data_IF_016557524617
#
_entry.id   IF_016557524617
#
_cell.length_a   1.000
_cell.length_b   1.000
_cell.length_c   1.000
_cell.angle_alpha   90.00
_cell.angle_beta   90.00
_cell.angle_gamma   90.00
#
_symmetry.space_group_name_H-M   'P 1'
#
loop_
_entity.id
_entity.type
_entity.pdbx_description
1 polymer ?
#
# COMPACT_ATOMS: atom_id res chain seq x y z
N UNK A 1 38.18 -25.30 29.66
CA UNK A 1 36.68 -25.42 30.10
C UNK A 1 35.94 -25.19 30.45
N UNK A 2 35.20 -23.88 29.99
CA UNK A 2 34.06 -23.99 29.94
C UNK A 2 33.22 -23.10 29.54
N UNK A 3 32.19 -22.85 29.00
CA UNK A 3 31.75 -22.18 27.58
C UNK A 3 30.30 -21.22 28.17
N UNK A 4 30.38 -20.30 28.15
CA UNK A 4 28.75 -19.20 27.79
C UNK A 4 28.99 -18.13 27.05
N UNK A 5 28.54 -17.42 26.28
CA UNK A 5 27.33 -17.03 25.59
C UNK A 5 27.28 -15.68 25.93
N UNK A 6 26.91 -15.27 25.31
CA UNK A 6 26.03 -13.46 25.31
C UNK A 6 25.31 -13.47 24.12
N UNK A 7 24.17 -13.25 24.59
CA UNK A 7 23.38 -13.39 23.31
C UNK A 7 23.21 -11.66 22.60
N UNK A 8 22.80 -11.82 21.12
CA UNK A 8 21.95 -11.63 19.99
C UNK A 8 21.06 -10.79 20.75
N UNK A 9 20.95 -9.12 20.31
CA UNK A 9 19.51 -8.67 20.39
C UNK A 9 19.25 -8.68 19.19
N UNK A 10 18.46 -9.12 18.91
CA UNK A 10 17.38 -9.78 17.89
C UNK A 10 16.31 -8.61 17.88
N UNK A 11 16.33 -7.56 17.57
CA UNK A 11 14.84 -6.73 17.10
C UNK A 11 14.15 -7.79 16.39
N UNK A 12 12.92 -8.39 17.00
CA UNK A 12 11.73 -9.24 15.68
C UNK A 12 11.44 -7.83 15.12
N UNK A 13 12.29 -7.86 13.81
CA UNK A 13 11.60 -7.44 12.42
C UNK A 13 10.51 -8.27 12.09
N UNK A 14 9.26 -7.85 12.29
CA UNK A 14 7.84 -8.52 12.11
C UNK A 14 7.91 -8.20 10.61
N UNK A 15 7.96 -8.74 9.76
CA UNK A 15 8.77 -9.30 7.52
C UNK A 15 7.13 -8.61 7.38
N UNK A 16 6.64 -7.12 7.42
CA UNK A 16 5.85 -6.57 6.97
C UNK A 16 4.47 -5.72 7.52
N UNK A 17 5.42 -5.33 8.28
CA UNK A 17 4.80 -3.67 8.62
C UNK A 17 5.58 -2.37 8.41
N UNK A 18 5.08 -1.63 6.92
CA UNK A 18 6.09 -0.56 7.20
C UNK A 18 6.06 0.53 8.08
N UNK A 19 6.01 1.93 8.04
CA UNK A 19 5.93 2.95 8.68
C UNK A 19 5.25 3.61 8.03
N UNK A 20 3.86 3.58 9.26
CA UNK A 20 2.38 4.54 8.68
C UNK A 20 2.56 5.65 9.62
N UNK A 21 2.36 7.01 8.53
CA UNK A 21 1.86 8.01 8.94
C UNK A 21 -0.22 8.15 8.78
N UNK A 22 -1.00 9.00 9.41
CA UNK A 22 -2.35 9.06 9.16
C UNK A 22 -2.43 10.53 9.79
N UNK A 23 -3.44 10.89 8.59
CA UNK A 23 -4.11 12.27 8.79
C UNK A 23 -5.22 12.38 8.50
N UNK A 24 -5.76 13.18 9.33
CA UNK A 24 -7.64 13.24 9.92
C UNK A 24 -7.81 14.50 9.07
N UNK A 25 -8.93 14.09 8.09
CA UNK A 25 -10.13 15.13 7.63
C UNK A 25 -11.45 14.82 8.10
N UNK A 26 -12.24 15.77 8.38
CA UNK A 26 -13.64 15.58 8.92
C UNK A 26 -14.75 14.76 7.89
N UNK A 27 -14.39 14.56 6.73
CA UNK A 27 -14.57 13.64 5.55
C UNK A 27 -14.21 12.06 5.00
N UNK A 28 -13.11 12.02 5.61
CA UNK A 28 -12.04 10.60 5.46
C UNK A 28 -10.76 10.56 6.50
N UNK A 29 -10.22 9.42 6.59
CA UNK A 29 -8.96 8.79 7.41
C UNK A 29 -8.24 8.83 6.34
N UNK A 30 -7.00 9.78 6.32
CA UNK A 30 -5.83 9.42 5.25
C UNK A 30 -5.05 8.48 5.80
N UNK A 31 -4.49 6.82 5.47
CA UNK A 31 -3.44 6.48 5.78
C UNK A 31 -2.56 6.19 5.11
N UNK A 32 -1.65 6.46 5.19
CA UNK A 32 0.16 6.19 4.19
C UNK A 32 0.85 5.10 5.08
N UNK A 33 1.25 4.43 3.84
CA UNK A 33 2.44 3.13 4.39
C UNK A 33 3.57 2.88 3.23
N UNK A 34 4.55 3.19 3.54
CA UNK A 34 5.94 3.25 3.65
C UNK A 34 6.69 2.01 3.04
N UNK A 35 7.66 1.93 1.81
CA UNK A 35 8.52 1.50 1.98
C UNK A 35 9.83 1.53 1.59
N UNK A 36 10.93 1.43 1.88
CA UNK A 36 12.34 1.94 1.31
C UNK A 36 12.95 0.51 0.40
N UNK A 37 13.51 1.21 -1.05
CA UNK A 37 13.82 0.39 -1.74
C UNK A 37 15.50 1.39 -2.00
N UNK A 38 16.52 -0.24 -2.34
CA UNK A 38 17.60 0.55 -2.61
C UNK A 38 17.87 0.22 -4.23
N UNK A 39 17.28 0.73 -4.78
CA UNK A 39 16.93 1.40 -6.05
C UNK A 39 16.95 3.10 -6.20
N UNK A 40 16.89 3.38 -7.62
CA UNK A 40 17.12 5.01 -8.23
C UNK A 40 14.96 5.06 -8.33
N UNK A 41 14.57 5.87 -7.92
CA UNK A 41 13.71 6.65 -7.97
C UNK A 41 12.83 6.44 -9.28
N UNK A 42 13.81 6.78 -10.55
CA UNK A 42 13.25 5.98 -12.10
C UNK A 42 13.10 4.67 -11.76
N UNK A 43 13.92 3.70 -11.57
CA UNK A 43 13.35 2.32 -11.45
C UNK A 43 12.25 1.82 -10.28
N UNK A 44 12.07 2.84 -9.44
CA UNK A 44 10.88 2.48 -8.51
C UNK A 44 9.79 3.00 -9.30
N UNK A 45 9.94 4.07 -9.82
CA UNK A 45 9.14 4.42 -11.05
C UNK A 45 8.33 3.37 -12.16
N UNK A 46 9.15 2.98 -12.89
CA UNK A 46 8.65 1.92 -13.44
C UNK A 46 8.43 0.92 -12.94
N UNK A 47 8.53 -0.08 -11.95
CA UNK A 47 8.04 -1.07 -11.63
C UNK A 47 6.19 -0.90 -10.74
N UNK A 48 5.96 0.76 -10.48
CA UNK A 48 4.74 1.23 -10.35
C UNK A 48 3.82 1.12 -11.70
N UNK A 49 4.52 1.73 -13.23
CA UNK A 49 3.90 2.51 -13.67
C UNK A 49 3.97 1.25 -15.35
N UNK A 50 5.03 0.29 -15.19
CA UNK A 50 4.57 0.01 -16.56
C UNK A 50 4.03 -1.70 -16.98
N UNK A 51 3.54 -1.85 -18.01
CA UNK A 51 2.32 -2.72 -17.88
C UNK A 51 3.23 -3.98 -17.97
N UNK A 52 4.65 -3.67 -18.22
CA UNK A 52 5.06 -5.19 -18.19
C UNK A 52 5.29 -5.44 -16.73
N UNK A 53 5.53 -4.52 -15.79
CA UNK A 53 5.94 -4.84 -14.44
C UNK A 53 4.63 -5.08 -13.93
N UNK A 54 3.71 -4.73 -13.63
CA UNK A 54 2.31 -4.69 -12.77
C UNK A 54 1.62 -6.16 -12.82
N UNK A 55 1.95 -7.37 -13.62
CA UNK A 55 1.61 -8.67 -13.49
C UNK A 55 2.26 -9.50 -12.48
N UNK A 56 3.91 -8.82 -12.02
CA UNK A 56 4.49 -9.07 -11.41
C UNK A 56 4.12 -9.33 -9.57
N UNK A 57 3.37 -8.04 -9.81
CA UNK A 57 3.65 -7.84 -8.05
C UNK A 57 1.57 -7.58 -7.41
N UNK A 58 0.91 -7.03 -8.73
CA UNK A 58 -0.31 -6.49 -8.34
C UNK A 58 -1.17 -7.47 -8.52
N UNK A 59 -0.69 -7.37 -10.48
CA UNK A 59 -1.32 -8.65 -11.42
C UNK A 59 -1.72 -8.09 -13.04
N UNK A 60 -2.53 -8.74 -13.64
CA UNK A 60 -2.70 -8.10 -14.67
C UNK A 60 -3.33 -6.65 -14.75
N UNK A 61 -2.77 -6.36 -15.64
CA UNK A 61 -2.91 -4.15 -16.28
C UNK A 61 -3.10 -4.07 -17.66
N UNK A 62 -4.03 -2.95 -17.79
CA UNK A 62 -4.16 -2.00 -18.81
C UNK A 62 -4.31 -1.00 -18.87
N UNK A 63 -3.34 -0.50 -19.35
CA UNK A 63 -3.61 1.27 -19.72
C UNK A 63 -4.09 1.54 -20.90
N UNK A 64 -5.36 2.37 -20.86
CA UNK A 64 -5.27 2.78 -22.03
C UNK A 64 -4.98 4.74 -21.85
N UNK A 65 -3.88 4.66 -22.64
CA UNK A 65 -3.52 6.41 -22.45
C UNK A 65 -4.10 7.09 -23.23
N UNK A 66 -5.21 7.00 -23.89
CA UNK A 66 -5.96 8.32 -24.14
C UNK A 66 -7.07 9.07 -23.34
N UNK A 67 -7.07 7.83 -22.57
CA UNK A 67 -8.28 8.18 -21.14
C UNK A 67 -7.52 8.53 -19.96
N UNK A 68 -6.49 7.91 -19.89
CA UNK A 68 -5.79 7.46 -18.46
C UNK A 68 -6.46 6.42 -17.90
N UNK A 69 -7.23 5.83 -18.17
CA UNK A 69 -7.76 4.41 -17.48
C UNK A 69 -7.02 3.74 -17.02
N UNK A 70 -6.75 2.86 -16.46
CA UNK A 70 -6.48 1.36 -15.71
C UNK A 70 -7.16 0.85 -15.12
N UNK A 71 -6.73 -0.56 -16.20
CA UNK A 71 -7.47 -1.65 -15.41
C UNK A 71 -6.78 -2.13 -14.58
N UNK A 72 -6.88 -3.13 -13.49
CA UNK A 72 -5.93 -4.33 -12.66
C UNK A 72 -7.22 -5.17 -12.14
N UNK A 73 -6.21 -6.46 -12.47
CA UNK A 73 -7.00 -7.49 -11.84
C UNK A 73 -6.13 -8.33 -10.37
N UNK A 74 -6.91 -7.64 -9.34
CA UNK A 74 -6.26 -8.29 -8.19
C UNK A 74 -5.91 -9.92 -8.14
N UNK A 75 -5.39 -10.84 -8.39
CA UNK A 75 -5.18 -11.74 -8.48
C UNK A 75 -5.20 -12.79 -7.49
N UNK A 76 -4.24 -11.96 -6.01
CA UNK A 76 -3.78 -12.59 -5.03
C UNK A 76 -4.78 -12.41 -3.49
N UNK A 77 -6.33 -11.37 -4.45
CA UNK A 77 -7.96 -11.85 -3.51
C UNK A 77 -8.62 -13.02 -3.76
N UNK A 78 -9.50 -13.01 -3.08
CA UNK A 78 -10.90 -13.64 -3.61
C UNK A 78 -11.87 -13.35 -2.75
N UNK A 79 -13.34 -13.32 -4.04
CA UNK A 79 -12.88 -13.17 -5.49
C UNK A 79 -11.42 -12.61 -5.80
N UNK A 80 -11.03 -13.08 -6.81
CA UNK A 80 -10.16 -11.39 -7.84
C UNK A 80 -10.98 -10.85 -8.51
N UNK A 81 -11.18 -9.71 -7.89
CA UNK A 81 -12.07 -8.66 -8.98
C UNK A 81 -11.09 -8.01 -10.18
N UNK A 82 -11.97 -7.65 -10.88
CA UNK A 82 -11.24 -6.13 -11.64
C UNK A 82 -11.18 -5.23 -11.30
N UNK A 83 -10.49 -4.12 -11.30
CA UNK A 83 -10.68 -2.51 -10.38
C UNK A 83 -9.95 -1.75 -11.73
N UNK A 84 -11.39 -0.91 -12.11
CA UNK A 84 -10.70 0.23 -12.87
C UNK A 84 -10.21 1.48 -12.25
N UNK A 85 -9.00 2.19 -12.71
CA UNK A 85 -8.64 3.33 -12.21
C UNK A 85 -8.74 4.53 -13.52
N UNK A 86 -8.92 5.66 -12.87
CA UNK A 86 -8.46 6.69 -13.63
C UNK A 86 -7.31 7.75 -13.07
N UNK A 87 -6.15 7.86 -13.89
CA UNK A 87 -4.86 8.45 -13.14
C UNK A 87 -5.21 10.08 -13.41
N UNK A 88 -5.02 10.89 -12.50
CA UNK A 88 -6.21 12.01 -11.88
C UNK A 88 -4.37 13.58 -12.32
N UNK A 89 -3.39 12.24 -11.63
CA UNK A 89 -2.27 13.31 -11.85
C UNK A 89 -1.10 12.32 -11.81
N UNK A 90 -0.07 12.82 -12.50
CA UNK A 90 1.40 11.75 -12.88
C UNK A 90 2.03 12.74 -13.05
N UNK A 91 3.37 12.52 -11.99
CA UNK A 91 4.80 13.62 -12.02
C UNK A 91 5.55 12.22 -11.98
N UNK A 92 6.42 11.96 -13.49
CA UNK A 92 7.37 11.02 -13.36
C UNK A 92 8.64 11.30 -12.65
N UNK A 93 8.65 10.21 -11.96
CA UNK A 93 9.75 9.70 -10.95
C UNK A 93 9.42 10.31 -9.14
N UNK A 94 7.61 11.10 -9.38
CA UNK A 94 7.36 11.63 -8.44
C UNK A 94 6.31 11.15 -7.62
N UNK A 95 5.11 10.77 -8.21
CA UNK A 95 3.97 10.90 -7.82
C UNK A 95 2.64 10.73 -8.86
N UNK A 96 2.27 9.67 -8.67
CA UNK A 96 1.00 8.86 -9.63
C UNK A 96 -0.32 9.22 -8.50
N UNK A 97 -1.48 9.61 -8.53
CA UNK A 97 -2.74 9.81 -8.12
C UNK A 97 -3.77 9.19 -9.22
N UNK A 98 -4.12 8.15 -8.19
CA UNK A 98 -5.11 7.07 -8.92
C UNK A 98 -6.78 7.57 -8.31
N UNK A 99 -7.66 7.42 -9.10
CA UNK A 99 -8.73 8.02 -8.67
C UNK A 99 -9.69 6.31 -8.70
N UNK A 100 -10.08 5.85 -8.04
CA UNK A 100 -10.87 4.47 -8.18
C UNK A 100 -12.67 4.66 -8.49
N UNK A 101 -12.75 3.85 -10.03
CA UNK A 101 -14.03 4.16 -10.46
C UNK A 101 -14.98 3.51 -9.54
N UNK A 102 -15.97 4.13 -8.84
CA UNK A 102 -17.16 3.79 -8.55
C UNK A 102 -18.06 2.03 -9.18
N UNK A 103 -18.08 0.97 -8.53
CA UNK A 103 -18.94 0.09 -8.81
C UNK A 103 -20.32 0.10 -8.31
N UNK A 104 -21.51 -0.62 -9.17
CA UNK A 104 -22.77 -0.54 -9.05
C UNK A 104 -22.51 -0.85 -7.58
N UNK A 105 -23.16 -0.11 -7.23
CA UNK A 105 -23.40 -0.01 -5.65
C UNK A 105 -23.12 0.48 -4.00
N UNK A 106 -21.59 1.25 -4.90
CA UNK A 106 -20.91 1.96 -3.98
C UNK A 106 -21.49 3.31 -4.26
N UNK A 107 -21.78 3.70 -3.22
CA UNK A 107 -22.61 5.13 -2.88
C UNK A 107 -21.12 6.30 -2.06
N UNK A 108 -20.36 5.36 -2.22
CA UNK A 108 -18.86 6.12 -1.76
C UNK A 108 -18.24 6.79 -2.85
N UNK A 109 -17.70 8.21 -2.62
CA UNK A 109 -16.23 9.07 -3.66
C UNK A 109 -15.46 7.85 -3.87
N UNK A 110 -14.99 8.18 -5.21
CA UNK A 110 -14.05 7.91 -5.37
C UNK A 110 -12.51 7.70 -4.47
N UNK A 111 -12.31 6.70 -4.26
CA UNK A 111 -11.26 6.35 -3.58
C UNK A 111 -10.09 6.92 -3.73
N UNK A 112 -9.46 8.04 -3.49
CA UNK A 112 -7.92 8.72 -4.16
C UNK A 112 -6.93 7.68 -3.55
N UNK A 113 -5.98 6.95 -4.38
CA UNK A 113 -4.96 6.60 -3.98
C UNK A 113 -4.01 7.06 -4.36
N UNK A 114 -2.93 7.78 -4.17
CA UNK A 114 -1.55 8.22 -4.00
C UNK A 114 -0.25 7.35 -3.92
N UNK A 115 0.85 7.41 -4.69
CA UNK A 115 1.97 6.98 -4.47
C UNK A 115 3.03 8.15 -4.57
N UNK A 116 3.62 8.33 -4.07
CA UNK A 116 5.02 9.60 -3.98
C UNK A 116 6.23 8.47 -3.43
N UNK A 117 7.36 9.16 -4.76
CA UNK A 117 8.49 8.76 -4.80
C UNK A 117 9.21 9.91 -3.92
N UNK A 118 9.89 9.12 -2.78
CA UNK A 118 10.86 10.31 -2.12
C UNK A 118 12.46 9.54 -2.65
N UNK A 119 13.38 10.43 -3.08
CA UNK A 119 14.83 10.00 -3.06
C UNK A 119 15.66 10.96 -2.87
N UNK A 120 16.78 11.05 -2.36
CA UNK A 120 17.71 12.34 -2.56
C UNK A 120 18.66 12.32 -3.65
N UNK A 121 18.75 13.08 -4.30
CA UNK A 121 19.65 13.19 -5.55
C UNK A 121 20.69 13.26 -4.98
N UNK A 122 21.72 13.60 -3.93
CA UNK A 122 22.77 13.55 -3.62
C UNK A 122 22.91 12.51 -2.61
N UNK A 123 22.27 11.92 -2.45
CA UNK A 123 22.78 10.09 -2.01
C UNK A 123 23.81 9.36 -2.71
N UNK A 124 24.89 8.87 -2.22
CA UNK A 124 26.36 8.33 -2.85
C UNK A 124 25.20 6.79 -3.31
N UNK A 125 24.69 5.87 -2.56
CA UNK A 125 23.84 4.71 -2.83
C UNK A 125 22.41 5.04 -3.68
N UNK A 126 22.21 4.68 -4.68
CA UNK A 126 20.93 4.42 -4.93
C UNK A 126 19.16 4.17 -3.43
N UNK A 127 18.17 5.27 -3.65
CA UNK A 127 17.44 4.80 -2.85
C UNK A 127 16.12 5.84 -2.83
N UNK A 128 15.37 5.01 -2.59
CA UNK A 128 13.60 5.33 -2.75
C UNK A 128 13.13 4.88 -2.11
N UNK A 129 12.25 5.64 -0.97
CA UNK A 129 11.28 5.54 -0.46
C UNK A 129 9.81 5.67 -1.06
N UNK A 130 8.84 4.71 -1.58
CA UNK A 130 7.64 4.91 -2.11
C UNK A 130 6.45 5.11 -0.75
N UNK A 131 5.78 5.79 -0.86
CA UNK A 131 4.76 5.61 0.29
C UNK A 131 3.26 5.57 -0.64
N UNK A 132 2.69 4.47 -0.01
CA UNK A 132 1.05 4.83 -0.74
C UNK A 132 -0.07 5.19 0.06
N UNK A 133 -0.98 6.19 -0.56
CA UNK A 133 -2.02 6.97 0.55
C UNK A 133 -2.80 6.53 -0.01
N UNK A 134 -3.89 6.38 1.32
CA UNK A 134 -5.32 5.86 1.28
C UNK A 134 -6.25 6.43 1.71
N UNK A 135 -7.53 7.23 0.78
CA UNK A 135 -8.21 7.97 2.00
C UNK A 135 -9.86 6.92 2.38
N UNK A 136 -10.02 6.58 3.32
CA UNK A 136 -10.98 5.86 4.22
C UNK A 136 -12.28 6.85 4.52
N UNK A 137 -13.40 6.06 4.11
CA UNK A 137 -14.68 7.13 4.53
C UNK A 137 -15.11 5.79 5.42
N UNK A 138 -14.82 4.96 5.70
CA UNK A 138 -15.63 3.37 6.89
C UNK A 138 -14.30 2.85 7.74
N UNK A 139 -14.77 2.90 8.70
CA UNK A 139 -13.67 1.54 9.80
C UNK A 139 -13.13 0.11 9.39
N UNK A 140 -14.88 -0.29 8.51
CA UNK A 140 -14.49 -1.65 8.04
C UNK A 140 -13.53 -1.82 6.71
N UNK A 141 -13.23 -0.60 5.93
CA UNK A 141 -12.37 -1.00 4.51
C UNK A 141 -11.21 -0.97 4.95
N UNK A 142 -11.20 -0.08 6.33
CA UNK A 142 -9.54 0.41 6.60
C UNK A 142 -8.92 -1.22 7.18
N UNK A 143 -9.93 -1.90 7.99
CA UNK A 143 -8.86 -2.80 8.76
C UNK A 143 -8.81 -4.29 7.48
N UNK A 144 -9.78 -4.21 6.89
CA UNK A 144 -9.43 -5.10 5.54
C UNK A 144 -8.51 -4.63 4.29
N UNK A 145 -8.41 -3.76 3.60
CA UNK A 145 -7.66 -2.80 2.84
C UNK A 145 -6.40 -2.40 3.33
N UNK A 146 -5.97 -2.03 4.47
CA UNK A 146 -4.96 -1.46 5.21
C UNK A 146 -3.91 -2.34 4.88
N UNK A 147 -4.17 -3.62 5.30
CA UNK A 147 -3.29 -5.08 5.05
C UNK A 147 -3.12 -4.81 3.80
N UNK A 148 -3.83 -4.90 3.15
CA UNK A 148 -3.39 -5.32 1.39
C UNK A 148 -2.43 -4.64 0.73
N UNK A 149 -2.55 -3.62 1.23
CA UNK A 149 -1.45 -2.62 1.00
C UNK A 149 0.47 -2.92 1.45
N UNK A 150 0.03 -3.62 2.66
CA UNK A 150 1.44 -4.18 2.98
C UNK A 150 1.78 -4.84 2.08
N UNK A 151 0.62 -6.09 1.77
CA UNK A 151 1.06 -7.16 1.11
C UNK A 151 1.51 -7.06 -0.34
N UNK A 152 1.11 -5.90 -1.03
CA UNK A 152 1.47 -5.73 -2.11
C UNK A 152 2.80 -4.50 -2.39
N UNK A 153 2.67 -3.58 -1.69
CA UNK A 153 4.52 -3.34 -1.51
C UNK A 153 5.55 -4.45 -1.07
N UNK A 154 5.22 -5.55 -0.07
CA UNK A 154 6.30 -6.37 -0.48
C UNK A 154 6.30 -7.28 -1.36
N UNK A 155 5.26 -7.32 -2.29
CA UNK A 155 5.21 -8.16 -3.59
C UNK A 155 6.36 -7.01 -4.34
N UNK A 156 5.75 -5.73 -4.85
CA UNK A 156 6.76 -4.80 -5.00
C UNK A 156 8.15 -4.59 -4.94
N UNK A 157 8.04 -5.15 -3.23
CA UNK A 157 9.82 -5.33 -2.92
C UNK A 157 10.58 -6.27 -3.80
N UNK A 158 9.75 -7.51 -3.58
CA UNK A 158 10.53 -8.72 -4.25
C UNK A 158 11.16 -8.27 -5.74
N UNK A 159 9.82 -7.90 -6.39
CA UNK A 159 10.17 -7.19 -7.57
C UNK A 159 11.25 -6.69 -7.91
N UNK A 160 10.99 -5.76 -7.59
CA UNK A 160 12.16 -4.32 -7.31
C UNK A 160 13.81 -5.03 -7.68
N UNK A 161 13.76 -6.05 -6.28
CA UNK A 161 14.79 -6.78 -5.97
C UNK A 161 15.25 -7.97 -6.73
N UNK A 162 14.84 -8.06 -7.97
CA UNK A 162 14.91 -9.28 -8.61
C UNK A 162 14.13 -10.40 -8.04
N UNK A 163 13.88 -10.83 -7.24
CA UNK A 163 12.72 -11.82 -6.32
C UNK A 163 11.99 -12.45 -6.83
N UNK A 164 11.29 -13.56 -6.37
CA UNK A 164 9.95 -14.25 -6.51
C UNK A 164 9.03 -13.63 -5.83
N UNK A 165 7.95 -12.57 -6.19
CA UNK A 165 6.99 -12.38 -5.06
C UNK A 165 5.93 -12.77 -5.03
N UNK A 166 5.76 -14.78 -5.54
CA UNK A 166 5.03 -15.59 -5.21
C UNK A 166 5.28 -16.08 -3.84
N UNK A 167 6.64 -16.16 -3.48
CA UNK A 167 6.76 -15.92 -2.17
C UNK A 167 6.66 -15.43 -1.00
N UNK A 168 5.84 -13.92 -1.35
CA UNK A 168 5.14 -13.16 -0.15
C UNK A 168 3.73 -13.85 -0.17
N UNK A 169 2.96 -14.44 0.90
CA UNK A 169 1.78 -14.95 0.84
C UNK A 169 0.89 -14.04 1.97
N UNK A 170 -0.47 -13.91 1.32
CA UNK A 170 -1.67 -12.95 1.96
C UNK A 170 -1.84 -13.40 3.01
N UNK A 171 -1.60 -14.76 3.35
CA UNK A 171 -2.10 -15.60 4.42
C UNK A 171 -1.18 -15.88 5.00
N UNK A 172 -0.85 -16.37 6.41
CA UNK A 172 -1.90 -16.03 7.76
C UNK A 172 -1.68 -14.36 8.04
N UNK A 173 -0.05 -13.86 7.31
CA UNK A 173 0.62 -12.68 8.10
C UNK A 173 -0.22 -11.91 7.53
N UNK A 174 -0.64 -11.00 6.61
CA UNK A 174 -1.59 -9.62 6.03
C UNK A 174 -2.75 -9.76 6.64
N UNK A 175 -3.56 -10.61 6.22
CA UNK A 175 -4.79 -11.26 6.39
C UNK A 175 -4.77 -12.84 7.45
N UNK A 176 -5.29 -12.88 8.48
CA UNK A 176 -5.85 -11.46 9.69
C UNK A 176 -4.80 -10.90 10.31
N UNK A 177 -3.97 -11.06 10.20
CA UNK A 177 -2.78 -11.09 11.42
C UNK A 177 -2.11 -9.38 11.41
N UNK A 178 -2.52 -8.60 10.15
CA UNK A 178 -2.41 -6.88 10.74
C UNK A 178 -3.47 -6.65 10.78
N UNK A 179 -5.02 -7.26 10.62
CA UNK A 179 -6.31 -6.70 10.57
C UNK A 179 -6.32 -5.85 12.63
N UNK A 180 -5.66 -6.27 13.64
CA UNK A 180 -5.78 -5.96 14.89
C UNK A 180 -5.23 -4.78 14.50
N UNK A 181 -4.20 -4.67 14.08
CA UNK A 181 -3.05 -2.96 13.80
C UNK A 181 -4.01 -1.84 13.21
N UNK A 182 -4.79 -2.35 12.09
CA UNK A 182 -5.00 -1.68 11.13
C UNK A 182 -6.37 -1.15 12.19
N UNK A 183 -6.80 -1.95 12.92
CA UNK A 183 -8.05 -1.31 13.84
C UNK A 183 -7.59 -0.13 14.90
N UNK A 184 -6.38 -0.94 15.62
CA UNK A 184 -5.66 0.11 16.30
C UNK A 184 -5.93 1.64 15.34
N UNK A 185 -5.08 1.40 14.56
CA UNK A 185 -4.30 2.69 13.81
C UNK A 185 -6.09 3.79 13.67
N UNK A 186 -7.15 3.46 13.67
CA UNK A 186 -8.64 3.57 13.30
C UNK A 186 -9.06 4.10 15.03
N UNK A 187 -8.73 3.28 15.95
CA UNK A 187 -9.18 3.61 17.24
C UNK A 187 -8.24 4.93 17.59
N UNK A 188 -7.14 5.11 17.28
CA UNK A 188 -6.52 6.29 17.37
C UNK A 188 -6.64 7.72 17.14
N UNK A 189 -7.31 7.01 15.80
CA UNK A 189 -7.82 8.45 14.46
C UNK A 189 -9.21 8.99 15.47
N UNK A 190 -9.76 7.92 15.46
CA UNK A 190 -11.17 8.47 16.34
C UNK A 190 -10.84 9.05 17.46
N UNK A 191 -10.08 8.97 18.67
CA UNK A 191 -9.91 9.53 19.47
C UNK A 191 -9.27 10.48 19.23
N UNK A 192 -8.81 10.64 18.60
CA UNK A 192 -8.01 11.97 17.85
C UNK A 192 -8.82 13.45 17.44
N UNK A 193 -10.18 13.34 17.52
CA UNK A 193 -10.94 14.14 16.62
C UNK A 193 -11.61 13.57 15.76
N UNK A 194 -12.05 12.13 15.69
CA UNK A 194 -12.53 11.57 14.46
C UNK A 194 -13.88 11.35 14.48
N UNK A 195 -15.10 12.67 14.65
CA UNK A 195 -15.78 12.23 15.14
C UNK A 195 -17.46 12.07 13.99
N UNK A 196 -16.49 11.89 13.03
CA UNK A 196 -17.66 11.74 11.43
C UNK A 196 -17.34 10.45 10.48
N UNK A 197 -16.00 9.61 10.77
CA UNK A 197 -16.00 8.59 10.58
C UNK A 197 -17.38 7.82 10.77
N UNK A 198 -18.11 7.71 10.22
CA UNK A 198 -19.37 6.33 10.57
C UNK A 198 -18.80 5.35 11.21
N UNK A 199 -18.90 5.27 12.32
CA UNK A 199 -18.58 4.52 13.22
C UNK A 199 -20.42 2.73 12.92
N UNK A 200 -20.30 2.56 11.69
CA UNK A 200 -21.60 1.93 11.51
C UNK A 200 -20.99 0.50 11.79
N UNK A 201 -20.14 -0.29 11.90
CA UNK A 201 -20.46 -1.77 13.08
C UNK A 201 -18.78 -1.74 13.64
N UNK A 202 -18.74 -0.73 14.84
CA UNK A 202 -17.72 -1.44 15.63
C UNK A 202 -18.24 -1.87 17.25
N UNK A 203 -18.35 -3.73 17.05
CA UNK A 203 -18.60 -3.60 18.78
C UNK A 203 -18.19 -3.16 19.77
#
# INVERSE_FOLDING_TARGET
MHSQATSRLVAEHMPGLGQHAHRYDPAFLIVACERSFAVSAEQAWRALTDDAAAPQWIGPRSTNNSTGRVDVLLTQENPSPWLTFTIKDAQPGRSITLALEATKGDRVSPRHITFTLDSDPRAVVPGCTITVMQSYTCAQTLEQRGPLWEFYLDRLACVIEGGDSSQVRLHPYYLPGLVPHYRGILRQAIRNGGDRIKNRDLP
#
